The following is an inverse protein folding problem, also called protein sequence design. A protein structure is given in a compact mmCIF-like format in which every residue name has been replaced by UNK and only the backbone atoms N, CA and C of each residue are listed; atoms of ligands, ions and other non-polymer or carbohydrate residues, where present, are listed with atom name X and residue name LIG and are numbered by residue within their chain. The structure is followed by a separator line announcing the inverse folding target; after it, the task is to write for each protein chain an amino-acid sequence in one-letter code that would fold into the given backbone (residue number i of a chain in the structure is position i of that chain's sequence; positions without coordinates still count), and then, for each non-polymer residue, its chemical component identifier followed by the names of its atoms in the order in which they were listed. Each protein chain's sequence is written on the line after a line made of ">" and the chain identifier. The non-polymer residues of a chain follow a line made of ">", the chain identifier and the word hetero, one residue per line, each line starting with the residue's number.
data_IF_043509552471
#
_entry.id   IF_043509552471
#
_cell.length_a   1.000
_cell.length_b   1.000
_cell.length_c   1.000
_cell.angle_alpha   90.00
_cell.angle_beta   90.00
_cell.angle_gamma   90.00
#
_symmetry.space_group_name_H-M   'P 1'
#
loop_
_entity.id
_entity.type
_entity.pdbx_description
1 polymer ?
#
# COMPACT_ATOMS: atom_id res chain seq x y z
N UNK A 1 -8.30 -8.26 9.95
CA UNK A 1 -7.39 -9.01 8.77
C UNK A 1 -8.10 -10.22 9.17
N UNK A 2 -8.50 -11.17 10.25
CA UNK A 2 -9.23 -12.29 10.26
C UNK A 2 -10.52 -12.14 9.76
N UNK A 3 -11.53 -10.90 10.41
CA UNK A 3 -12.87 -11.46 10.54
C UNK A 3 -13.41 -11.10 9.52
N UNK A 4 -12.07 -9.93 8.36
CA UNK A 4 -12.72 -9.83 6.67
C UNK A 4 -12.47 -11.43 6.03
N UNK A 5 -11.49 -12.06 6.66
CA UNK A 5 -11.00 -13.06 5.81
C UNK A 5 -12.33 -14.27 6.05
N UNK A 6 -12.89 -13.86 7.28
CA UNK A 6 -13.80 -15.39 7.50
C UNK A 6 -14.86 -14.89 6.75
N UNK A 7 -15.22 -13.61 7.00
CA UNK A 7 -16.85 -13.28 6.39
C UNK A 7 -16.91 -13.23 4.54
N UNK A 8 -15.79 -13.20 4.51
CA UNK A 8 -15.20 -13.73 2.82
C UNK A 8 -15.39 -15.25 2.93
N UNK A 9 -14.84 -15.97 3.25
CA UNK A 9 -14.56 -17.75 2.91
C UNK A 9 -16.38 -18.05 3.11
N UNK A 10 -17.63 -17.75 3.70
CA UNK A 10 -18.72 -17.56 4.45
C UNK A 10 -19.10 -17.23 3.47
N UNK A 11 -19.16 -15.55 2.61
CA UNK A 11 -19.65 -15.63 1.66
C UNK A 11 -19.74 -16.27 0.47
N UNK A 12 -18.91 -16.81 0.31
CA UNK A 12 -18.23 -17.32 -0.95
C UNK A 12 -18.54 -19.35 -0.99
N UNK A 13 -18.87 -19.55 0.50
CA UNK A 13 -18.85 -20.72 0.12
C UNK A 13 -20.74 -21.42 0.26
N UNK A 14 -21.46 -19.85 0.81
CA UNK A 14 -22.78 -20.01 0.85
C UNK A 14 -23.53 -19.68 -0.87
N UNK A 15 -22.89 -19.06 -1.27
CA UNK A 15 -22.83 -18.62 -3.14
C UNK A 15 -22.77 -19.92 -3.71
N UNK A 16 -21.55 -20.57 -3.27
CA UNK A 16 -21.42 -22.20 -3.57
C UNK A 16 -22.25 -23.23 -3.99
N UNK A 17 -23.10 -23.16 -2.59
CA UNK A 17 -23.86 -24.06 -2.04
C UNK A 17 -24.94 -23.39 -3.09
N UNK A 18 -25.57 -22.30 -3.19
CA UNK A 18 -26.59 -22.17 -3.91
C UNK A 18 -26.20 -22.30 -5.35
N UNK A 19 -25.47 -21.94 -5.92
CA UNK A 19 -24.88 -22.38 -7.43
C UNK A 19 -25.15 -24.27 -7.59
N UNK A 20 -24.67 -24.89 -6.41
CA UNK A 20 -24.51 -26.16 -6.74
C UNK A 20 -26.45 -26.50 -6.47
N UNK A 21 -27.15 -26.24 -5.75
CA UNK A 21 -28.59 -26.57 -5.52
C UNK A 21 -29.05 -25.77 -7.00
N UNK A 22 -28.71 -25.09 -7.72
CA UNK A 22 -29.67 -24.23 -8.49
C UNK A 22 -29.09 -25.53 -10.10
N UNK A 23 -27.89 -25.27 -9.96
CA UNK A 23 -27.51 -26.48 -11.43
C UNK A 23 -27.96 -27.71 -10.96
N UNK A 24 -28.38 -28.49 -9.71
CA UNK A 24 -28.98 -29.66 -9.76
C UNK A 24 -30.65 -29.84 -9.93
N UNK A 25 -31.58 -28.25 -9.89
CA UNK A 25 -32.96 -28.36 -9.47
C UNK A 25 -33.23 -27.79 -10.76
N UNK A 26 -32.15 -27.40 -11.22
CA UNK A 26 -32.38 -26.80 -12.93
C UNK A 26 -32.49 -27.74 -14.33
N UNK A 27 -33.41 -27.57 -14.96
CA UNK A 27 -33.30 -28.69 -16.28
C UNK A 27 -33.54 -27.71 -17.57
N UNK A 28 -32.95 -26.42 -17.12
CA UNK A 28 -33.13 -25.43 -18.47
C UNK A 28 -31.30 -25.51 -19.25
N UNK A 29 -31.17 -25.02 -20.18
CA UNK A 29 -29.91 -25.17 -20.72
C UNK A 29 -29.26 -23.91 -20.66
N UNK A 30 -28.18 -24.29 -20.37
CA UNK A 30 -27.37 -23.11 -19.77
C UNK A 30 -27.01 -22.67 -18.03
N UNK A 31 -27.79 -23.71 -17.73
CA UNK A 31 -27.21 -23.10 -16.33
C UNK A 31 -26.04 -23.16 -15.53
N UNK A 32 -24.86 -24.00 -16.31
CA UNK A 32 -23.43 -23.30 -16.21
C UNK A 32 -22.97 -22.05 -16.17
N UNK A 33 -23.86 -21.34 -17.10
CA UNK A 33 -23.00 -20.15 -16.94
C UNK A 33 -23.25 -18.97 -15.69
N UNK A 34 -23.96 -19.94 -14.53
CA UNK A 34 -24.22 -18.82 -13.12
C UNK A 34 -22.98 -19.21 -12.52
N UNK A 35 -22.10 -20.49 -13.25
CA UNK A 35 -20.80 -20.15 -12.26
C UNK A 35 -19.86 -19.13 -13.06
N UNK A 36 -19.88 -18.86 -13.89
CA UNK A 36 -19.01 -17.83 -14.40
C UNK A 36 -18.78 -16.33 -12.95
N UNK A 37 -20.14 -15.68 -13.38
CA UNK A 37 -20.00 -14.68 -12.14
C UNK A 37 -19.06 -15.38 -11.25
N UNK A 38 -19.57 -16.15 -10.51
CA UNK A 38 -19.12 -16.64 -9.25
C UNK A 38 -17.72 -16.69 -8.90
N UNK A 39 -16.67 -17.54 -10.12
CA UNK A 39 -15.56 -17.80 -10.15
C UNK A 39 -14.62 -16.75 -10.43
N UNK A 40 -15.18 -15.72 -11.35
CA UNK A 40 -15.02 -13.82 -11.18
C UNK A 40 -15.16 -13.21 -9.88
N UNK A 41 -15.99 -13.24 -8.98
CA UNK A 41 -15.99 -13.25 -7.37
C UNK A 41 -14.94 -13.94 -6.54
N UNK A 42 -14.66 -15.26 -6.64
CA UNK A 42 -13.95 -15.76 -6.39
C UNK A 42 -12.31 -15.08 -5.85
N UNK A 43 -12.27 -14.61 -7.46
CA UNK A 43 -11.07 -14.05 -7.57
C UNK A 43 -10.47 -12.89 -7.17
N UNK A 44 -11.94 -11.86 -6.88
CA UNK A 44 -11.53 -10.97 -6.18
C UNK A 44 -10.89 -10.70 -4.81
N UNK A 45 -11.24 -12.04 -4.00
CA UNK A 45 -10.68 -12.24 -2.83
C UNK A 45 -9.15 -12.33 -2.47
N UNK A 46 -8.40 -12.90 -3.82
CA UNK A 46 -7.36 -12.50 -4.06
C UNK A 46 -6.56 -13.55 -3.13
N UNK A 47 -7.64 -14.40 -2.63
CA UNK A 47 -7.08 -16.04 -2.04
C UNK A 47 -6.92 -17.29 -2.63
N UNK A 48 -5.77 -17.08 -2.96
CA UNK A 48 -5.45 -19.03 -3.99
C UNK A 48 -5.83 -20.22 -3.52
N UNK A 49 -6.36 -20.34 -1.67
CA UNK A 49 -7.36 -21.26 -1.24
C UNK A 49 -9.03 -21.21 -1.95
N UNK A 50 -9.56 -19.63 -1.52
CA UNK A 50 -10.79 -19.86 -1.94
C UNK A 50 -10.75 -20.04 -3.37
N UNK A 51 -10.12 -19.34 -4.62
CA UNK A 51 -10.37 -19.59 -5.85
C UNK A 51 -10.18 -20.88 -6.25
N UNK A 52 -9.26 -21.92 -5.40
CA UNK A 52 -9.00 -23.31 -5.82
C UNK A 52 -10.34 -24.25 -5.49
N UNK A 53 -10.60 -23.83 -4.18
CA UNK A 53 -11.82 -24.49 -3.65
C UNK A 53 -13.23 -24.01 -4.47
N UNK A 54 -13.59 -23.14 -4.90
CA UNK A 54 -14.61 -22.85 -5.82
C UNK A 54 -14.53 -22.90 -7.02
N UNK A 55 -13.40 -23.06 -7.71
CA UNK A 55 -13.17 -24.07 -8.92
C UNK A 55 -13.43 -25.41 -9.16
N UNK A 56 -12.92 -25.85 -7.99
CA UNK A 56 -13.32 -27.16 -7.61
C UNK A 56 -14.91 -27.48 -7.42
N UNK A 57 -15.15 -26.41 -6.40
CA UNK A 57 -17.42 -26.65 -6.17
C UNK A 57 -17.89 -26.90 -8.16
N UNK A 58 -17.27 -25.89 -8.49
CA UNK A 58 -18.13 -25.66 -9.92
C UNK A 58 -17.91 -26.35 -10.86
N UNK A 59 -16.34 -27.24 -10.92
CA UNK A 59 -16.17 -28.25 -11.83
C UNK A 59 -17.21 -29.65 -11.64
N UNK A 60 -17.17 -29.97 -10.16
CA UNK A 60 -17.65 -30.85 -9.34
C UNK A 60 -19.38 -31.05 -9.64
N UNK A 61 -19.85 -29.65 -9.13
CA UNK A 61 -21.04 -29.38 -9.82
C UNK A 61 -21.61 -29.77 -11.66
N UNK A 62 -21.05 -29.38 -12.13
CA UNK A 62 -21.41 -29.59 -13.53
C UNK A 62 -20.79 -31.02 -14.01
N UNK A 63 -19.80 -31.97 -13.32
CA UNK A 63 -19.63 -32.94 -13.57
C UNK A 63 -20.89 -34.20 -13.22
N UNK A 64 -21.21 -33.91 -12.11
CA UNK A 64 -22.54 -34.08 -11.01
C UNK A 64 -23.75 -34.27 -12.24
N UNK A 65 -23.99 -33.28 -12.99
CA UNK A 65 -25.04 -32.71 -13.29
C UNK A 65 -25.31 -33.20 -14.57
N UNK A 66 -23.60 -33.80 -15.40
CA UNK A 66 -23.28 -34.17 -16.85
C UNK A 66 -23.95 -35.63 -16.65
N UNK A 67 -23.31 -36.33 -15.20
CA UNK A 67 -23.66 -38.13 -15.09
C UNK A 67 -25.10 -38.11 -15.34
N UNK A 68 -25.70 -37.21 -14.33
CA UNK A 68 -27.24 -37.28 -14.03
C UNK A 68 -27.84 -37.04 -15.62
N UNK A 69 -27.19 -36.20 -16.75
CA UNK A 69 -28.18 -35.89 -17.57
C UNK A 69 -27.64 -37.41 -18.63
N UNK A 70 -26.56 -37.54 -18.56
CA UNK A 70 -26.25 -39.00 -19.27
C UNK A 70 -27.27 -40.85 -18.94
N UNK A 71 -27.47 -40.66 -17.52
CA UNK A 71 -28.53 -41.42 -16.64
C UNK A 71 -29.76 -41.47 -17.18
N UNK A 72 -30.09 -40.21 -17.53
CA UNK A 72 -31.44 -40.08 -17.86
C UNK A 72 -31.80 -39.61 -19.40
N UNK A 73 -32.33 -38.69 -20.09
CA UNK A 73 -32.93 -38.65 -21.38
C UNK A 73 -32.21 -38.22 -22.56
N UNK A 74 -30.35 -37.84 -22.00
CA UNK A 74 -29.56 -37.62 -22.99
C UNK A 74 -29.73 -36.18 -23.46
N UNK A 75 -31.12 -35.08 -23.88
CA UNK A 75 -31.36 -33.56 -24.48
C UNK A 75 -30.58 -33.20 -24.27
N UNK A 76 -30.06 -32.78 -22.80
CA UNK A 76 -28.70 -31.74 -23.26
C UNK A 76 -27.51 -31.67 -22.87
N UNK A 77 -26.86 -33.02 -23.36
CA UNK A 77 -25.67 -33.41 -23.31
C UNK A 77 -24.74 -32.68 -24.04
N UNK A 78 -24.72 -32.18 -25.31
CA UNK A 78 -24.22 -31.57 -25.87
C UNK A 78 -23.73 -30.52 -25.39
N UNK A 79 -25.00 -29.65 -24.91
CA UNK A 79 -24.55 -28.65 -24.22
C UNK A 79 -23.83 -28.43 -22.63
N UNK A 80 -24.08 -29.09 -21.98
CA UNK A 80 -23.32 -29.28 -20.88
C UNK A 80 -22.11 -29.88 -20.81
N UNK A 81 -21.46 -30.66 -21.86
CA UNK A 81 -19.90 -30.94 -22.67
C UNK A 81 -19.46 -29.40 -22.62
N UNK A 82 -20.03 -28.43 -23.66
CA UNK A 82 -19.54 -27.59 -24.06
C UNK A 82 -19.37 -26.87 -22.73
N UNK A 83 -20.27 -26.84 -21.81
CA UNK A 83 -20.30 -26.03 -20.50
C UNK A 83 -18.99 -26.08 -19.56
N UNK A 84 -18.91 -27.68 -19.99
CA UNK A 84 -17.54 -28.13 -18.88
C UNK A 84 -16.27 -27.61 -19.45
N UNK A 85 -16.30 -27.52 -20.71
CA UNK A 85 -14.92 -26.86 -21.57
C UNK A 85 -15.19 -25.36 -21.12
N UNK A 86 -15.92 -24.75 -21.21
CA UNK A 86 -16.12 -23.69 -20.29
C UNK A 86 -15.27 -23.18 -19.18
N UNK A 87 -16.14 -23.86 -18.61
CA UNK A 87 -15.62 -24.02 -16.78
C UNK A 87 -13.89 -24.28 -16.26
N UNK A 88 -13.77 -25.45 -17.84
CA UNK A 88 -12.48 -25.39 -17.52
C UNK A 88 -11.42 -24.42 -17.87
N UNK A 89 -11.83 -23.99 -19.01
CA UNK A 89 -11.13 -22.85 -19.45
C UNK A 89 -10.85 -21.66 -18.48
N UNK A 90 -12.17 -21.15 -18.07
CA UNK A 90 -12.39 -19.98 -17.17
C UNK A 90 -11.27 -20.66 -15.84
N UNK A 91 -11.70 -21.69 -15.49
CA UNK A 91 -10.95 -22.16 -13.80
C UNK A 91 -9.20 -21.62 -14.51
N UNK A 92 -8.99 -22.32 -15.09
CA UNK A 92 -7.31 -22.15 -15.79
C UNK A 92 -7.40 -20.63 -15.83
N UNK A 93 -8.01 -19.64 -16.40
CA UNK A 93 -8.09 -18.30 -16.54
C UNK A 93 -8.00 -17.99 -15.15
N UNK A 94 -8.67 -18.31 -14.23
CA UNK A 94 -8.78 -17.50 -12.90
C UNK A 94 -7.39 -18.09 -12.52
N UNK A 95 -7.35 -19.23 -12.16
CA UNK A 95 -5.92 -19.45 -11.83
C UNK A 95 -4.43 -18.76 -12.33
N UNK A 96 -4.59 -18.79 -13.22
CA UNK A 96 -3.37 -17.97 -14.10
C UNK A 96 -3.69 -16.18 -13.84
N UNK A 97 -4.22 -15.92 -14.12
CA UNK A 97 -4.51 -14.68 -13.17
C UNK A 97 -4.77 -14.03 -11.76
N UNK A 98 -5.15 -15.28 -11.15
CA UNK A 98 -4.85 -14.76 -9.75
C UNK A 98 -2.86 -14.86 -9.55
N UNK A 99 -2.30 -16.05 -10.08
CA UNK A 99 -0.47 -15.94 -9.84
C UNK A 99 -0.15 -14.37 -10.59
N UNK A 100 -0.76 -13.82 -11.92
CA UNK A 100 -0.11 -12.78 -11.98
C UNK A 100 -0.25 -11.62 -11.04
N UNK A 101 -1.64 -11.56 -10.67
CA UNK A 101 -1.88 -10.56 -9.69
C UNK A 101 -1.19 -10.58 -8.39
N UNK A 102 -0.87 -12.22 -8.24
CA UNK A 102 0.08 -11.90 -6.19
C UNK A 102 1.18 -11.55 -6.69
N UNK A 103 1.75 -11.85 -7.52
CA UNK A 103 3.10 -11.73 -8.02
C UNK A 103 3.31 -10.07 -8.44
N UNK A 104 2.17 -9.43 -8.91
CA UNK A 104 1.95 -7.70 -9.02
C UNK A 104 1.90 -6.96 -7.82
N UNK A 105 1.22 -7.67 -7.02
CA UNK A 105 0.85 -7.17 -5.65
C UNK A 105 2.07 -7.59 -4.88
N UNK A 106 2.79 -8.34 -5.18
CA UNK A 106 4.21 -8.56 -4.22
C UNK A 106 5.27 -7.60 -4.56
N UNK A 107 5.27 -7.19 -5.94
CA UNK A 107 6.35 -6.20 -6.41
C UNK A 107 5.92 -5.30 -6.02
N UNK A 108 4.69 -4.53 -6.22
CA UNK A 108 3.86 -3.62 -5.69
C UNK A 108 4.41 -2.77 -4.28
N UNK A 109 4.10 -4.14 -3.28
CA UNK A 109 4.59 -3.86 -1.68
C UNK A 109 5.85 -4.06 -1.94
N UNK A 110 6.92 -4.24 -2.54
CA UNK A 110 8.13 -3.97 -2.04
C UNK A 110 8.74 -2.92 -2.63
N UNK A 111 7.87 -1.93 -3.50
CA UNK A 111 8.82 -0.65 -4.37
C UNK A 111 7.67 0.00 -3.41
N UNK A 112 6.69 -0.44 -2.81
CA UNK A 112 6.09 1.02 -0.82
C UNK A 112 6.68 0.77 -0.52
N UNK A 113 7.55 -0.65 -0.03
CA UNK A 113 8.45 -0.51 1.21
C UNK A 113 9.94 -0.06 0.95
N UNK A 114 10.32 0.38 -0.26
CA UNK A 114 11.32 0.81 -0.52
C UNK A 114 10.69 2.11 -0.25
N UNK A 115 10.59 2.93 -0.87
CA UNK A 115 10.10 4.12 -1.46
C UNK A 115 9.72 4.81 0.78
N UNK A 116 8.94 4.39 1.61
CA UNK A 116 8.91 4.35 2.54
C UNK A 116 10.42 4.54 3.47
N UNK A 117 11.35 3.06 3.12
CA UNK A 117 12.46 2.99 3.63
C UNK A 117 13.21 4.60 3.58
N UNK A 118 13.78 4.56 2.00
CA UNK A 118 13.66 5.86 1.39
C UNK A 118 13.33 6.89 2.10
N UNK A 119 12.28 7.03 2.30
CA UNK A 119 11.15 8.61 3.25
C UNK A 119 11.62 8.36 4.31
N UNK A 120 11.93 7.56 5.08
CA UNK A 120 11.95 7.41 6.78
C UNK A 120 14.17 7.98 6.63
N UNK A 121 14.85 7.61 5.72
CA UNK A 121 16.33 8.16 5.68
C UNK A 121 16.27 9.64 5.46
N UNK A 122 15.27 9.89 4.24
CA UNK A 122 15.63 11.53 4.56
C UNK A 122 15.04 11.91 4.91
N UNK A 123 13.89 11.43 5.81
CA UNK A 123 13.43 12.86 7.09
C UNK A 123 14.47 12.61 8.21
N UNK A 124 15.16 11.59 8.81
CA UNK A 124 16.43 11.12 9.74
C UNK A 124 17.47 12.11 8.63
N UNK A 125 17.97 12.45 7.33
CA UNK A 125 18.68 13.32 7.18
C UNK A 125 18.56 14.86 7.44
N UNK A 126 17.24 15.20 7.50
CA UNK A 126 16.47 16.15 7.56
C UNK A 126 16.92 16.74 9.02
N UNK A 127 16.18 16.04 10.06
CA UNK A 127 16.66 15.99 11.27
C UNK A 127 18.02 17.20 11.51
N UNK A 128 19.16 15.61 11.17
CA UNK A 128 20.50 15.75 11.38
C UNK A 128 20.62 17.43 11.18
N UNK A 129 20.31 17.96 9.91
CA UNK A 129 20.22 19.35 8.85
C UNK A 129 20.10 20.36 10.17
N UNK A 130 18.67 20.12 10.21
CA UNK A 130 18.06 21.25 11.06
C UNK A 130 18.56 21.57 12.74
N UNK A 131 19.22 20.38 13.24
CA UNK A 131 19.66 20.11 14.50
C UNK A 131 21.31 20.98 14.40
N UNK A 132 22.40 20.68 12.91
CA UNK A 132 23.14 21.41 12.54
C UNK A 132 22.88 22.87 12.45
N UNK A 133 21.96 23.16 11.42
CA UNK A 133 21.46 24.61 11.65
C UNK A 133 21.18 25.56 13.02
N UNK A 134 20.30 24.68 13.75
CA UNK A 134 20.32 24.88 15.03
C UNK A 134 21.41 25.57 15.79
N UNK A 135 22.61 24.89 16.12
CA UNK A 135 23.66 24.59 16.66
C UNK A 135 24.15 25.82 15.62
N UNK A 136 24.86 25.85 14.28
CA UNK A 136 24.97 27.14 14.21
C UNK A 136 24.42 28.69 13.99
N UNK A 137 23.28 28.26 14.39
CA UNK A 137 22.58 29.60 14.76
C UNK A 137 23.03 30.11 16.06
N UNK A 138 23.27 28.95 17.19
CA UNK A 138 23.30 29.38 18.36
C UNK A 138 25.35 29.93 19.05
N UNK A 139 25.74 28.95 18.17
CA UNK A 139 27.46 29.56 17.63
C UNK A 139 27.20 31.21 16.80
N UNK A 140 26.75 31.62 16.04
CA UNK A 140 26.39 32.42 15.50
C UNK A 140 25.79 33.84 16.24
N UNK A 141 24.99 33.32 17.62
CA UNK A 141 24.33 34.43 18.56
C UNK A 141 25.24 34.90 19.50
N UNK A 142 26.10 33.55 20.27
CA UNK A 142 27.04 33.62 20.73
C UNK A 142 28.08 34.93 20.43
N UNK A 143 28.72 34.19 19.25
CA UNK A 143 29.42 35.31 18.25
C UNK A 143 29.26 37.13 18.34
N UNK A 144 27.93 36.96 18.23
CA UNK A 144 26.97 38.93 17.95
C UNK A 144 27.24 39.41 19.37
N UNK A 145 27.33 38.55 20.05
CA UNK A 145 27.23 39.19 21.66
C UNK A 145 28.22 39.11 22.56
N UNK A 146 29.39 38.73 21.91
CA UNK A 146 31.12 38.75 21.66
C UNK A 146 31.42 40.23 21.07
N UNK A 147 30.58 40.44 19.72
CA UNK A 147 30.84 41.45 19.14
C UNK A 147 30.39 42.78 19.77
N UNK A 148 29.01 42.73 20.08
CA UNK A 148 28.33 43.37 21.04
C UNK A 148 29.33 44.55 22.04
N UNK A 149 29.87 43.34 22.80
CA UNK A 149 30.84 43.45 24.09
C UNK A 149 31.92 43.96 23.52
N UNK A 150 32.67 43.87 22.69
CA UNK A 150 33.95 44.21 22.01
C UNK A 150 33.55 45.82 21.45
N UNK A 151 32.54 45.86 21.18
CA UNK A 151 31.97 47.17 21.07
C UNK A 151 32.03 48.23 21.50
N UNK A 152 31.13 47.95 22.78
CA UNK A 152 31.09 48.23 24.03
C UNK A 152 32.61 49.15 24.93
N UNK A 153 33.52 48.48 24.74
CA UNK A 153 34.58 48.38 25.25
C UNK A 153 35.28 49.38 24.28
N UNK A 154 34.99 49.03 23.15
CA UNK A 154 35.91 50.04 22.26
C UNK A 154 35.50 52.09 22.61
N UNK A 155 34.28 51.34 22.31
CA UNK A 155 32.79 52.73 22.47
C UNK A 155 33.72 53.78 24.07
N UNK A 156 34.01 52.96 25.10
CA UNK A 156 34.35 53.40 26.52
C UNK A 156 36.00 53.77 26.03
N UNK A 157 36.86 53.06 25.63
CA UNK A 157 37.82 53.21 25.49
C UNK A 157 38.59 54.49 24.22
N UNK A 158 37.47 54.58 23.25
CA UNK A 158 36.86 56.13 22.41
C UNK A 158 37.06 57.67 23.13
N UNK A 159 36.24 57.37 24.23
CA UNK A 159 35.58 58.20 25.49
C UNK A 159 36.95 58.23 26.40
N UNK A 160 37.81 58.01 26.69
CA UNK A 160 38.79 57.92 27.54
C UNK A 160 40.03 58.65 26.49
N UNK A 161 39.81 58.38 25.59
CA UNK A 161 40.85 59.20 24.49
C UNK A 161 40.38 60.27 24.26
N UNK A 162 38.85 60.81 23.90
CA UNK A 162 38.44 62.15 23.86
C UNK A 162 38.51 62.51 25.14
N UNK A 163 38.43 62.39 25.98
CA UNK A 163 38.36 62.90 27.70
C UNK A 163 40.38 63.64 28.11
N UNK A 164 40.99 62.21 27.42
CA UNK A 164 42.53 62.69 27.40
C UNK A 164 42.77 63.57 26.91
N UNK A 165 42.36 63.41 25.65
CA UNK A 165 42.35 64.56 24.61
C UNK A 165 42.16 66.19 24.50
N UNK A 166 41.05 66.09 25.41
CA UNK A 166 40.35 67.67 26.05
C UNK A 166 41.19 68.07 27.25
N UNK A 167 41.93 67.01 28.02
CA UNK A 167 42.10 67.45 28.98
C UNK A 167 43.74 67.92 28.42
N UNK A 168 44.61 67.17 27.65
CA UNK A 168 45.82 67.57 27.34
C UNK A 168 45.85 68.69 26.62
N UNK A 169 44.83 69.49 25.47
CA UNK A 169 44.58 70.61 25.38
C UNK A 169 44.38 71.99 25.71
N UNK A 170 43.74 71.66 27.01
CA UNK A 170 43.41 72.33 28.14
C UNK A 170 45.25 73.22 28.81
N UNK A 171 45.59 72.10 29.34
CA UNK A 171 47.28 72.18 29.55
C UNK A 171 47.91 72.49 28.74
N UNK A 172 48.16 72.33 27.49
CA UNK A 172 48.85 73.46 25.83
C UNK A 172 47.89 74.68 26.12
N UNK A 173 46.77 74.69 26.00
CA UNK A 173 45.92 76.61 26.39
C UNK A 173 46.64 76.86 27.72
N UNK A 174 46.78 76.35 28.91
CA UNK A 174 47.60 76.93 30.08
C UNK A 174 49.04 77.29 29.86
N UNK A 175 50.02 76.91 28.99
CA UNK A 175 50.70 77.04 29.16
C UNK A 175 51.45 78.46 27.97
#
# INVERSE_FOLDING_TARGET
>A
KRTTRTCAVIMTLSMMIGYFVIVQLNTTVGTWTYGLPLLIVAMVYLDKKIVMVTNGIALVSIVVHLVRCFLGDGSDLQNNVIGLFVLLLTAYACNSAERLLECFFKENLAEIQNASDIQKDSNKKMIIVAENISKHFGEAMDMLDGLQESINVSHSSIQEIADSTESTAEAIQKQ
#
